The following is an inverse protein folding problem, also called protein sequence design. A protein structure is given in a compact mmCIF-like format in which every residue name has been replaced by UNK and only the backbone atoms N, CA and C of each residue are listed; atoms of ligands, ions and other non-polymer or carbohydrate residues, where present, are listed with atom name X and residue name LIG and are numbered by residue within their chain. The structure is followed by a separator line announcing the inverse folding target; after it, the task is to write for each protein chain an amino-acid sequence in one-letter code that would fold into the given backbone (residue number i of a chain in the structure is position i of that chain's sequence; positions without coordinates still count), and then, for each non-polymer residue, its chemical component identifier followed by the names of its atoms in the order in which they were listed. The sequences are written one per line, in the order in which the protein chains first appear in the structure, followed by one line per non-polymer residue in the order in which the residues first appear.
data_IF_093290172291
#
_entry.id   IF_093290172291
#
_cell.length_a   1.000
_cell.length_b   1.000
_cell.length_c   1.000
_cell.angle_alpha   90.00
_cell.angle_beta   90.00
_cell.angle_gamma   90.00
#
_symmetry.space_group_name_H-M   'P 1'
#
loop_
_entity.id
_entity.type
_entity.pdbx_description
1 polymer ?
#
# COMPACT_ATOMS: atom_id res chain seq x y z
N UNK A 1 -14.06 -22.46 22.09
CA UNK A 1 -14.05 -22.16 20.97
C UNK A 1 -12.50 -21.51 21.26
N UNK A 2 -11.54 -21.73 20.02
CA UNK A 2 -9.88 -20.47 19.89
C UNK A 2 -10.65 -19.19 20.03
N UNK A 3 -10.59 -18.36 20.46
CA UNK A 3 -10.30 -16.70 20.34
C UNK A 3 -9.40 -16.58 19.00
N UNK A 4 -9.71 -15.94 18.11
CA UNK A 4 -8.68 -15.55 17.20
C UNK A 4 -7.79 -14.98 18.13
N UNK A 5 -6.53 -15.23 17.75
CA UNK A 5 -5.10 -14.70 18.50
C UNK A 5 -4.97 -13.72 17.72
N UNK A 6 -5.08 -12.78 18.96
CA UNK A 6 -4.21 -11.02 18.52
C UNK A 6 -2.94 -11.68 17.54
N UNK A 7 -2.32 -11.09 16.43
CA UNK A 7 -0.87 -11.35 15.91
C UNK A 7 -0.82 -10.19 15.53
N UNK A 8 0.64 -9.97 15.74
CA UNK A 8 1.01 -8.71 14.66
C UNK A 8 1.06 -9.33 13.24
N UNK A 9 1.27 -8.01 12.55
CA UNK A 9 1.01 -8.83 11.08
C UNK A 9 2.54 -7.80 10.71
N UNK A 10 3.34 -8.82 9.40
CA UNK A 10 4.67 -8.44 8.68
C UNK A 10 3.90 -8.17 7.15
N UNK A 11 4.04 -6.79 6.73
CA UNK A 11 3.17 -6.48 5.66
C UNK A 11 4.36 -6.15 4.33
N UNK A 12 4.64 -6.12 3.15
CA UNK A 12 4.98 -5.64 2.21
C UNK A 12 3.89 -4.05 1.31
N UNK A 13 4.39 -2.89 1.27
CA UNK A 13 4.26 -2.19 0.13
C UNK A 13 5.43 -1.74 -0.85
N UNK A 14 4.91 -1.33 -1.64
CA UNK A 14 5.93 -0.78 -3.08
C UNK A 14 5.34 0.15 -3.37
N UNK A 15 6.44 1.40 -3.45
CA UNK A 15 6.08 3.15 -3.13
C UNK A 15 6.58 3.52 -4.73
N UNK A 16 5.30 3.30 -5.74
CA UNK A 16 5.41 3.44 -6.95
C UNK A 16 5.37 5.28 -7.37
N UNK A 17 6.05 5.68 -7.99
CA UNK A 17 6.00 7.47 -8.10
C UNK A 17 5.81 7.98 -9.73
N UNK A 18 5.41 8.56 -10.10
CA UNK A 18 5.10 9.28 -11.41
C UNK A 18 4.10 10.35 -11.15
N UNK A 19 5.24 11.11 -12.31
CA UNK A 19 4.88 12.87 -12.09
C UNK A 19 4.81 13.07 -11.04
N UNK A 20 5.25 13.07 -9.80
CA UNK A 20 4.81 13.68 -8.37
C UNK A 20 3.70 12.97 -7.66
N UNK A 21 3.37 12.01 -8.50
CA UNK A 21 2.55 10.86 -8.05
C UNK A 21 2.54 9.61 -6.82
N UNK A 22 2.00 9.54 -6.22
CA UNK A 22 1.94 8.04 -5.85
C UNK A 22 0.89 6.83 -5.90
N UNK A 23 1.08 5.94 -6.54
CA UNK A 23 0.40 4.86 -6.60
C UNK A 23 0.11 4.35 -5.20
N UNK A 24 -1.59 4.32 -5.09
CA UNK A 24 -1.91 4.09 -3.93
C UNK A 24 -3.15 3.36 -4.16
N UNK A 25 -4.09 2.69 -3.23
CA UNK A 25 -5.63 1.87 -3.01
C UNK A 25 -6.50 2.90 -2.62
N UNK A 26 -7.85 3.21 -2.98
CA UNK A 26 -8.73 3.72 -1.72
C UNK A 26 -8.83 2.74 -0.52
N UNK A 27 -8.94 3.40 0.29
CA UNK A 27 -9.54 3.16 1.71
C UNK A 27 -10.58 3.68 1.99
N UNK A 28 -11.34 2.58 1.69
CA UNK A 28 -13.16 3.60 2.21
C UNK A 28 -13.46 2.82 3.80
N UNK A 29 -14.63 3.69 4.23
CA UNK A 29 -15.35 3.09 5.58
C UNK A 29 -16.40 1.75 5.40
N UNK A 30 -17.33 1.37 5.69
CA UNK A 30 -18.50 0.41 5.24
C UNK A 30 -19.49 1.41 4.91
N UNK A 31 -19.35 2.77 4.75
CA UNK A 31 -20.17 3.14 3.92
C UNK A 31 -19.86 3.79 2.54
N UNK A 32 -18.22 2.92 2.13
CA UNK A 32 -17.99 3.66 0.76
C UNK A 32 -17.12 4.89 0.78
N UNK A 33 -17.45 5.37 1.87
CA UNK A 33 -16.73 6.73 1.97
C UNK A 33 -15.19 6.70 1.98
N UNK A 34 -14.61 8.02 1.10
CA UNK A 34 -12.90 7.56 1.00
C UNK A 34 -12.38 7.95 2.68
N UNK A 35 -11.83 7.25 3.47
CA UNK A 35 -11.15 7.69 4.46
C UNK A 35 -9.58 7.97 4.54
N UNK A 36 -8.90 7.25 3.35
CA UNK A 36 -7.56 7.75 2.99
C UNK A 36 -7.18 6.48 2.07
N UNK A 37 -5.85 6.32 1.58
CA UNK A 37 -5.56 5.58 0.41
C UNK A 37 -3.72 4.79 0.93
N UNK A 38 -3.34 3.82 0.65
CA UNK A 38 -2.13 2.88 0.72
C UNK A 38 -1.52 2.72 -0.45
N UNK A 39 -0.44 2.07 -0.28
CA UNK A 39 0.12 1.71 -1.70
C UNK A 39 0.18 0.53 -1.49
N UNK A 40 0.28 -0.16 -2.51
CA UNK A 40 -0.10 -1.81 -3.18
C UNK A 40 0.97 -2.14 -2.61
N UNK A 41 0.29 -3.79 -2.18
CA UNK A 41 1.14 -4.77 -1.12
C UNK A 41 0.26 -5.15 -0.26
N UNK A 42 0.99 -6.46 0.51
CA UNK A 42 -0.11 -7.12 0.99
C UNK A 42 0.79 -7.79 2.43
N UNK A 43 0.26 -8.95 2.87
CA UNK A 43 1.11 -9.61 3.66
C UNK A 43 2.16 -10.77 3.19
N UNK A 44 3.11 -10.58 3.72
CA UNK A 44 4.35 -11.70 4.08
C UNK A 44 3.69 -12.90 4.22
N UNK A 45 3.39 -13.87 3.18
CA UNK A 45 3.89 -15.27 3.51
C UNK A 45 4.28 -16.03 4.36
N UNK A 46 3.88 -17.48 5.25
CA UNK A 46 4.66 -18.09 5.83
C UNK A 46 5.66 -18.54 4.90
N UNK A 47 6.94 -18.73 5.05
CA UNK A 47 8.12 -19.26 4.38
C UNK A 47 8.68 -18.44 3.27
N UNK A 48 7.92 -16.65 3.29
CA UNK A 48 7.91 -16.16 1.52
C UNK A 48 9.21 -15.39 2.08
N UNK A 49 9.48 -14.75 1.12
CA UNK A 49 10.93 -13.85 1.52
C UNK A 49 10.04 -11.93 1.08
N UNK A 50 10.37 -11.32 1.60
CA UNK A 50 9.96 -10.17 1.44
C UNK A 50 9.80 -9.52 0.51
N UNK A 51 10.77 -9.68 -0.80
CA UNK A 51 11.14 -9.46 -2.14
C UNK A 51 10.11 -9.94 -2.88
N UNK A 52 10.18 -11.69 -2.75
CA UNK A 52 8.58 -12.61 -3.10
C UNK A 52 6.98 -12.11 -3.17
N UNK A 53 6.91 -11.78 -1.15
CA UNK A 53 5.52 -11.40 -1.14
C UNK A 53 5.35 -9.82 -1.74
N UNK A 54 6.19 -9.29 -2.39
CA UNK A 54 5.65 -7.61 -3.14
C UNK A 54 5.64 -8.20 -4.63
N UNK A 55 6.48 -8.79 -5.01
CA UNK A 55 6.29 -9.61 -6.32
C UNK A 55 4.92 -10.40 -6.67
N UNK A 56 5.04 -11.33 -6.02
CA UNK A 56 3.57 -12.17 -5.49
C UNK A 56 2.15 -10.70 -6.42
N UNK A 57 2.26 -9.95 -4.68
CA UNK A 57 1.01 -8.93 -4.09
C UNK A 57 0.94 -8.63 -5.90
N UNK A 58 1.82 -7.65 -5.95
CA UNK A 58 1.85 -6.78 -7.50
C UNK A 58 1.17 -7.86 -9.01
N UNK A 59 1.62 -8.78 -8.87
CA UNK A 59 1.36 -10.12 -9.83
C UNK A 59 -0.47 -10.08 -9.45
N UNK A 60 -0.76 -10.53 -8.03
CA UNK A 60 -1.97 -10.65 -8.07
C UNK A 60 -3.17 -9.44 -8.07
N UNK A 61 -2.42 -8.32 -7.88
CA UNK A 61 -3.45 -7.15 -7.75
C UNK A 61 -3.79 -6.56 -9.20
N UNK A 62 -2.25 -6.49 -9.90
CA UNK A 62 -2.33 -5.44 -11.26
C UNK A 62 -1.96 -6.40 -12.39
N UNK A 63 -1.80 -7.89 -12.07
CA UNK A 63 -0.67 -8.41 -13.09
C UNK A 63 0.54 -7.82 -13.69
N UNK A 64 1.13 -7.21 -13.11
CA UNK A 64 2.08 -6.91 -13.16
C UNK A 64 3.28 -6.98 -12.98
N UNK A 65 4.72 -7.13 -13.20
CA UNK A 65 6.43 -7.36 -12.22
C UNK A 65 6.79 -5.76 -12.38
N UNK A 66 7.34 -5.96 -11.52
CA UNK A 66 8.33 -5.01 -10.54
C UNK A 66 9.32 -4.78 -10.37
N UNK A 67 10.17 -4.08 -10.67
CA UNK A 67 11.40 -3.69 -10.22
C UNK A 67 11.89 -3.20 -8.99
N UNK A 68 12.25 -3.85 -7.62
CA UNK A 68 12.52 -2.68 -6.69
C UNK A 68 13.82 -1.90 -6.85
N UNK A 69 14.26 -0.52 -6.45
CA UNK A 69 14.76 0.60 -7.00
C UNK A 69 15.65 1.22 -6.21
N UNK A 70 15.56 0.82 -5.12
CA UNK A 70 16.21 1.22 -3.32
C UNK A 70 16.02 0.58 -2.55
N UNK A 71 16.51 1.93 -1.48
CA UNK A 71 16.81 0.67 0.24
C UNK A 71 15.05 0.71 0.71
N UNK A 72 14.98 -0.37 1.51
CA UNK A 72 13.80 -0.65 2.10
C UNK A 72 13.61 -0.24 3.53
N UNK A 73 12.53 0.57 3.76
CA UNK A 73 12.17 1.18 4.67
C UNK A 73 11.15 0.49 5.60
N UNK A 74 11.21 0.30 7.30
CA UNK A 74 10.42 -0.57 7.98
C UNK A 74 9.31 0.68 8.55
N UNK A 75 8.13 0.39 8.52
CA UNK A 75 7.35 1.29 9.91
C UNK A 75 6.73 0.49 10.43
N UNK A 76 6.46 1.05 11.83
CA UNK A 76 5.20 0.15 12.35
C UNK A 76 4.01 0.83 12.42
N UNK A 77 3.17 0.36 12.26
CA UNK A 77 1.59 0.85 12.46
C UNK A 77 0.37 0.17 13.47
N UNK A 78 0.42 0.68 14.38
CA UNK A 78 -0.63 0.38 15.80
C UNK A 78 -1.69 1.52 15.60
N UNK A 79 -3.28 0.56 15.05
CA UNK A 79 -4.82 1.29 15.28
C UNK A 79 -5.77 0.22 15.45
N UNK A 80 -6.57 1.39 15.57
CA UNK A 80 -7.66 0.86 15.74
C UNK A 80 -8.76 0.42 14.62
N UNK A 81 -9.50 -0.33 14.46
CA UNK A 81 -10.26 -0.70 13.19
C UNK A 81 -11.32 -1.96 13.56
N UNK A 82 -12.66 -1.74 13.40
CA UNK A 82 -13.99 -2.37 14.03
C UNK A 82 -13.65 -2.66 15.24
N UNK A 83 -12.84 -2.24 16.39
CA UNK A 83 -12.89 -2.22 17.86
C UNK A 83 -11.87 -3.29 17.90
N UNK A 84 -10.94 -3.92 17.21
CA UNK A 84 -9.98 -4.33 17.45
C UNK A 84 -8.48 -3.38 16.92
N UNK A 85 -7.55 -3.65 17.85
CA UNK A 85 -6.16 -3.19 17.50
C UNK A 85 -5.48 -4.25 16.73
N UNK A 86 -4.70 -2.95 15.71
CA UNK A 86 -4.37 -3.98 15.28
C UNK A 86 -2.51 -3.42 14.49
N UNK A 87 -2.11 -4.15 14.80
CA UNK A 87 -0.80 -3.76 14.46
C UNK A 87 -0.06 -4.27 13.64
N UNK A 88 1.08 -4.06 12.71
CA UNK A 88 1.61 -4.19 11.64
C UNK A 88 2.88 -3.55 11.56
N UNK A 89 3.88 -4.26 10.87
CA UNK A 89 5.06 -3.54 10.90
C UNK A 89 5.16 -4.13 8.94
N UNK A 90 5.27 -2.71 8.42
CA UNK A 90 5.17 -2.92 7.30
C UNK A 90 6.81 -3.09 6.41
N UNK A 91 7.53 -3.56 5.54
CA UNK A 91 8.36 -3.40 4.94
C UNK A 91 8.14 -2.25 3.51
N UNK A 92 8.38 -1.24 3.41
CA UNK A 92 8.33 -0.40 2.34
C UNK A 92 9.93 -0.09 1.18
N UNK A 93 9.39 -0.56 -0.11
CA UNK A 93 10.50 -0.08 -1.35
C UNK A 93 9.88 0.82 -2.19
N UNK A 94 10.25 1.85 -2.66
CA UNK A 94 10.33 2.42 -4.07
C UNK A 94 10.78 1.19 -5.09
N UNK A 95 10.09 1.51 -6.15
CA UNK A 95 9.66 0.72 -7.14
C UNK A 95 8.95 1.23 -8.20
N UNK A 96 9.33 0.04 -9.60
CA UNK A 96 8.81 0.53 -10.65
C UNK A 96 8.19 -0.51 -11.42
N UNK A 97 7.14 -0.17 -12.05
CA UNK A 97 6.47 -1.15 -12.92
C UNK A 97 6.70 -1.41 -14.50
N UNK A 98 6.71 -2.62 -14.82
CA UNK A 98 8.10 -3.01 -16.04
C UNK A 98 6.64 -3.39 -16.78
N UNK A 99 5.44 -3.78 -16.94
CA UNK A 99 4.91 -4.21 -17.99
C UNK A 99 3.09 -3.91 -18.08
N UNK A 100 2.66 -3.11 -16.98
CA UNK A 100 1.63 -2.59 -16.79
C UNK A 100 1.48 -0.62 -16.61
N UNK A 101 0.89 0.02 -17.15
CA UNK A 101 0.65 1.09 -17.81
C UNK A 101 -0.52 2.01 -16.80
N UNK A 102 -0.49 2.57 -16.23
CA UNK A 102 -2.24 3.39 -14.90
C UNK A 102 -1.98 4.29 -15.62
N UNK A 103 -3.03 4.72 -16.24
CA UNK A 103 -3.08 6.27 -16.22
C UNK A 103 -3.24 7.28 -15.43
N UNK A 104 -2.87 7.88 -15.67
CA UNK A 104 -2.33 9.41 -14.54
C UNK A 104 -4.00 10.01 -14.27
N UNK A 105 -4.83 10.22 -15.30
CA UNK A 105 -5.83 11.11 -15.13
C UNK A 105 -7.26 9.89 -14.86
N UNK A 106 -6.79 8.11 -14.62
CA UNK A 106 -7.57 7.42 -14.13
C UNK A 106 -7.51 6.42 -13.10
N UNK A 107 -7.83 4.63 -12.54
CA UNK A 107 -7.27 4.19 -11.93
C UNK A 107 -7.53 2.60 -12.58
N UNK A 108 -7.11 2.08 -11.93
CA UNK A 108 -6.98 0.71 -12.00
C UNK A 108 -8.21 -0.26 -10.96
N UNK A 109 -9.38 -0.88 -11.48
CA UNK A 109 -10.28 -2.03 -10.52
C UNK A 109 -9.64 -3.10 -10.63
N UNK A 110 -9.57 -3.62 -9.24
CA UNK A 110 -8.66 -5.00 -9.16
C UNK A 110 -9.45 -5.76 -7.62
N UNK A 111 -9.50 -7.20 -8.06
CA UNK A 111 -10.26 -7.49 -7.16
C UNK A 111 -8.90 -7.93 -5.66
N UNK A 112 -9.29 -7.73 -4.48
CA UNK A 112 -8.09 -8.49 -3.18
C UNK A 112 -8.56 -9.92 -2.82
N UNK A 113 -8.03 -10.36 -2.26
CA UNK A 113 -7.55 -12.05 -2.12
C UNK A 113 -9.00 -12.52 -1.73
N UNK A 114 -10.06 -11.80 -1.23
CA UNK A 114 -11.73 -11.78 -0.86
C UNK A 114 -12.96 -11.49 -1.71
N UNK A 115 -12.21 -11.16 -2.94
CA UNK A 115 -12.94 -10.57 -3.71
C UNK A 115 -13.71 -9.49 -3.87
N UNK A 116 -13.04 -8.18 -2.99
CA UNK A 116 -13.61 -6.86 -2.34
C UNK A 116 -12.76 -6.05 -3.62
N UNK A 117 -13.67 -5.20 -4.97
CA UNK A 117 -13.06 -4.61 -5.57
C UNK A 117 -12.42 -3.56 -4.82
N UNK A 118 -10.78 -3.32 -5.26
CA UNK A 118 -10.52 -2.17 -4.79
C UNK A 118 -9.83 -0.83 -6.22
N UNK A 119 -10.16 0.27 -5.70
CA UNK A 119 -9.45 0.75 -7.17
C UNK A 119 -8.13 1.51 -6.57
N UNK A 120 -6.90 1.15 -7.81
CA UNK A 120 -5.89 1.86 -7.44
C UNK A 120 -5.56 2.86 -8.26
N UNK A 121 -5.08 4.19 -8.18
CA UNK A 121 -4.59 5.42 -9.02
C UNK A 121 -3.75 6.11 -8.94
N UNK A 122 -2.98 7.11 -9.28
CA UNK A 122 -1.81 7.86 -8.98
C UNK A 122 -2.40 8.74 -8.13
N UNK A 123 -2.40 9.42 -6.53
CA UNK A 123 -2.17 10.30 -5.82
C UNK A 123 -1.45 11.69 -5.78
N UNK A 124 -1.57 12.67 -6.12
CA UNK A 124 -0.46 13.92 -5.76
C UNK A 124 -0.13 13.98 -4.67
N UNK A 125 1.34 14.26 -4.12
CA UNK A 125 1.86 14.19 -2.92
C UNK A 125 1.58 15.20 -2.25
N UNK A 126 2.00 16.72 -2.75
CA UNK A 126 1.24 18.07 -2.05
C UNK A 126 -0.76 17.79 -2.01
N UNK A 127 -1.42 16.81 -2.54
CA UNK A 127 -2.47 16.58 -1.93
C UNK A 127 -2.09 15.95 -0.85
N UNK A 128 -1.67 14.36 -0.85
CA UNK A 128 -2.03 13.97 0.68
C UNK A 128 -1.36 14.87 1.36
N UNK A 129 -0.18 15.65 1.17
CA UNK A 129 0.88 16.20 2.30
C UNK A 129 -0.35 17.83 3.10
N UNK A 130 -2.05 17.61 2.04
CA UNK A 130 -2.60 18.38 2.86
C UNK A 130 -4.10 17.69 3.17
N UNK A 131 -3.62 16.60 3.53
CA UNK A 131 -4.39 15.61 4.05
C UNK A 131 -5.33 15.31 3.39
N UNK A 132 -5.62 15.39 1.80
CA UNK A 132 -7.09 15.14 1.49
C UNK A 132 -6.46 13.76 -0.23
N UNK A 133 -6.46 12.71 0.06
CA UNK A 133 -7.22 11.94 1.35
C UNK A 133 -5.88 11.80 2.13
N UNK A 134 -6.07 11.42 3.39
CA UNK A 134 -4.93 10.38 4.15
C UNK A 134 -3.93 9.43 3.88
N UNK A 135 -2.62 9.72 4.00
CA UNK A 135 -2.25 8.60 3.62
C UNK A 135 -1.77 7.16 4.39
N UNK A 136 -1.80 6.22 4.56
CA UNK A 136 -1.35 4.93 5.43
C UNK A 136 0.14 4.16 4.98
N UNK A 137 0.76 4.23 6.02
CA UNK A 137 0.65 4.22 7.29
C UNK A 137 0.76 5.73 7.19
N UNK A 138 0.40 6.00 8.93
CA UNK A 138 1.00 7.75 9.31
C UNK A 138 2.05 8.19 8.83
N UNK A 139 3.25 7.12 9.35
CA UNK A 139 4.25 7.39 9.44
C UNK A 139 5.15 7.50 8.08
N UNK A 140 4.04 6.91 6.67
CA UNK A 140 4.61 7.51 5.49
C UNK A 140 5.05 8.80 5.09
N UNK A 141 3.72 9.28 5.09
CA UNK A 141 3.72 10.72 4.23
C UNK A 141 4.94 11.39 4.91
N UNK A 142 5.32 11.22 6.65
CA UNK A 142 6.09 12.55 6.95
C UNK A 142 7.75 11.69 6.23
N UNK A 143 7.81 10.65 6.15
CA UNK A 143 9.08 9.89 5.59
C UNK A 143 9.11 10.38 3.74
N UNK A 144 8.12 10.23 3.23
CA UNK A 144 8.15 11.15 1.96
C UNK A 144 8.44 12.14 1.84
N UNK A 145 8.36 13.46 2.95
CA UNK A 145 8.17 14.36 2.71
C UNK A 145 10.05 15.08 2.93
N UNK A 146 10.57 13.97 4.04
CA UNK A 146 11.97 13.97 4.06
C UNK A 146 12.96 13.08 3.31
N UNK A 147 12.02 12.61 2.53
CA UNK A 147 13.11 11.54 1.68
C UNK A 147 12.76 12.28 -0.08
N UNK A 148 12.64 13.16 -0.68
CA UNK A 148 12.07 13.43 -1.79
C UNK A 148 12.78 12.18 -3.07
N UNK A 149 11.54 11.88 -3.49
CA UNK A 149 12.24 10.81 -4.67
C UNK A 149 11.91 11.67 -6.00
N UNK A 150 13.55 11.64 -6.26
CA UNK A 150 13.48 12.32 -7.80
C UNK A 150 13.22 13.19 -8.06
#
# INVERSE_FOLDING_TARGET
MAGRRKRIKTKVIGLAFQDGRLLAFEVTDDLGRLRGVRPLGGSIEYGETREDALAREFREELDTRIEITGDWTVFESLYEKDGETRHEFLFAAPIRLLDCNIPTDGGVIYPEGDGTLCTARWFDIEALARGEPRLFPGALLPFLINHPFG
#
